data_IF_347583416076
#
_entry.id   IF_347583416076
#
_cell.length_a   1.000
_cell.length_b   1.000
_cell.length_c   1.000
_cell.angle_alpha   90.00
_cell.angle_beta   90.00
_cell.angle_gamma   90.00
#
_symmetry.space_group_name_H-M   'P 1'
#
loop_
_entity.id
_entity.type
_entity.pdbx_description
1 polymer ?
#
# COMPACT_ATOMS: atom_id res chain seq x y z
N UNK A 1 -10.71 -24.72 6.51
CA UNK A 1 -10.28 -24.82 5.09
C UNK A 1 -9.27 -25.64 4.54
N UNK A 2 -9.42 -26.08 3.47
CA UNK A 2 -8.34 -27.30 3.22
C UNK A 2 -7.35 -26.54 2.46
N UNK A 3 -7.10 -25.15 2.18
CA UNK A 3 -5.81 -24.45 2.04
C UNK A 3 -4.62 -24.45 2.99
N UNK A 4 -3.60 -23.42 2.54
CA UNK A 4 -2.41 -23.69 3.14
C UNK A 4 -2.97 -21.94 3.96
N UNK A 5 -2.45 -22.55 5.80
CA UNK A 5 -2.61 -21.59 6.81
C UNK A 5 -1.17 -20.47 6.92
N UNK A 6 -1.78 -19.52 6.38
CA UNK A 6 -0.92 -18.59 6.24
C UNK A 6 -1.11 -17.49 7.27
N UNK A 7 0.45 -16.96 7.90
CA UNK A 7 -0.18 -15.47 8.66
C UNK A 7 0.58 -14.23 8.07
N UNK A 8 -0.16 -13.40 7.57
CA UNK A 8 0.26 -12.25 6.87
C UNK A 8 0.46 -11.17 8.04
N UNK A 9 1.68 -10.80 8.05
CA UNK A 9 2.36 -9.60 8.65
C UNK A 9 2.88 -8.49 8.09
N UNK A 10 2.77 -7.49 8.73
CA UNK A 10 3.50 -6.02 8.22
C UNK A 10 4.92 -6.52 8.30
N UNK A 11 5.79 -5.50 7.59
CA UNK A 11 7.21 -5.29 7.68
C UNK A 11 7.91 -5.54 8.77
N UNK A 12 7.51 -4.62 9.49
CA UNK A 12 7.98 -4.59 11.44
C UNK A 12 8.17 -5.61 11.91
N UNK A 13 6.71 -6.40 12.14
CA UNK A 13 6.37 -7.71 12.89
C UNK A 13 7.27 -8.72 12.14
N UNK A 14 7.55 -8.91 10.60
CA UNK A 14 8.40 -9.82 10.05
C UNK A 14 10.22 -9.61 10.19
N UNK A 15 10.93 -8.64 10.51
CA UNK A 15 11.61 -8.00 10.91
C UNK A 15 11.92 -8.45 12.63
N UNK A 16 11.26 -8.29 13.00
CA UNK A 16 11.20 -8.12 14.60
C UNK A 16 11.51 -10.00 14.98
N UNK A 17 10.75 -10.44 14.06
CA UNK A 17 10.82 -11.94 14.65
C UNK A 17 12.12 -12.26 13.55
N UNK A 18 13.04 -11.90 12.67
CA UNK A 18 14.49 -11.76 11.56
C UNK A 18 13.46 -13.24 10.76
N UNK A 19 12.70 -12.91 10.14
CA UNK A 19 11.80 -13.86 8.87
C UNK A 19 12.96 -13.36 7.56
N UNK A 20 13.19 -14.81 7.32
CA UNK A 20 13.88 -14.47 5.98
C UNK A 20 13.22 -14.88 4.76
N UNK A 21 13.11 -14.16 3.72
CA UNK A 21 12.43 -15.19 2.44
C UNK A 21 12.71 -16.38 2.13
N UNK A 22 11.36 -16.91 1.66
CA UNK A 22 11.65 -18.20 1.45
C UNK A 22 12.70 -18.75 0.57
N UNK A 23 12.35 -18.69 -0.47
CA UNK A 23 13.57 -17.96 -1.44
C UNK A 23 14.24 -16.30 -1.92
N UNK A 24 15.39 -16.50 -2.42
CA UNK A 24 16.04 -14.76 -2.96
C UNK A 24 15.44 -14.41 -3.76
N UNK A 25 15.14 -15.12 -4.62
CA UNK A 25 14.33 -14.33 -5.93
C UNK A 25 13.35 -14.92 -5.96
N UNK A 26 12.21 -14.55 -5.82
CA UNK A 26 10.67 -14.63 -5.79
C UNK A 26 10.17 -14.34 -7.65
N UNK A 27 10.30 -15.92 -7.91
CA UNK A 27 9.43 -16.54 -9.10
C UNK A 27 7.88 -16.65 -9.74
N UNK A 28 7.40 -16.67 -8.32
CA UNK A 28 6.14 -16.47 -8.26
C UNK A 28 5.22 -15.98 -9.20
N UNK A 29 4.35 -16.61 -9.89
CA UNK A 29 3.24 -15.63 -10.60
C UNK A 29 2.44 -14.54 -9.66
N UNK A 30 2.12 -14.36 -8.21
CA UNK A 30 1.45 -13.67 -7.49
C UNK A 30 2.42 -12.92 -6.83
N UNK A 31 4.11 -13.11 -6.81
CA UNK A 31 5.14 -12.83 -6.11
C UNK A 31 4.60 -12.16 -4.54
N UNK A 32 4.14 -13.29 -3.96
CA UNK A 32 3.63 -13.94 -2.57
C UNK A 32 5.12 -13.28 -2.30
N UNK A 33 5.12 -12.68 -0.67
CA UNK A 33 6.39 -12.52 0.00
C UNK A 33 6.46 -13.58 0.98
N UNK A 34 6.81 -15.15 0.48
CA UNK A 34 6.39 -15.92 1.77
C UNK A 34 7.94 -16.04 2.30
N UNK A 35 8.02 -16.21 3.93
CA UNK A 35 8.91 -16.10 4.66
C UNK A 35 9.43 -18.11 4.56
N UNK A 36 10.22 -17.96 5.50
CA UNK A 36 10.25 -19.67 6.29
C UNK A 36 9.39 -19.78 7.23
N UNK A 37 8.76 -21.07 7.18
CA UNK A 37 7.73 -21.39 8.05
C UNK A 37 8.30 -21.72 9.43
N UNK A 38 7.38 -21.17 10.54
CA UNK A 38 7.78 -21.27 11.70
C UNK A 38 6.79 -22.47 12.50
N UNK A 39 7.45 -22.03 13.86
CA UNK A 39 6.79 -22.98 15.11
C UNK A 39 6.92 -21.84 16.11
N UNK A 40 5.93 -22.64 16.91
CA UNK A 40 6.64 -21.96 18.80
C UNK A 40 7.37 -22.83 18.89
N UNK A 41 8.13 -22.24 19.99
CA UNK A 41 9.58 -22.95 20.45
C UNK A 41 9.21 -23.74 21.56
N UNK A 42 8.16 -23.32 22.29
CA UNK A 42 7.12 -23.84 23.60
C UNK A 42 5.65 -24.10 23.02
N UNK A 43 4.97 -25.24 23.79
CA UNK A 43 3.29 -24.99 24.16
C UNK A 43 2.87 -25.66 23.25
N UNK A 44 3.61 -26.57 22.13
CA UNK A 44 3.35 -27.47 21.00
C UNK A 44 3.74 -28.65 21.02
N UNK A 45 2.90 -29.56 19.88
CA UNK A 45 3.56 -30.96 20.38
C UNK A 45 4.44 -31.28 18.93
N UNK A 46 3.45 -31.63 17.91
CA UNK A 46 4.17 -31.79 16.25
C UNK A 46 4.21 -30.49 15.69
N UNK A 47 3.64 -29.58 16.21
CA UNK A 47 3.07 -28.08 15.28
C UNK A 47 1.94 -28.25 14.04
N UNK A 48 1.68 -29.32 13.44
CA UNK A 48 0.72 -29.38 12.64
C UNK A 48 -1.03 -29.62 13.24
N UNK A 49 -1.08 -29.69 14.37
CA UNK A 49 -2.10 -29.78 14.98
C UNK A 49 -3.48 -28.08 14.82
N UNK A 50 -4.29 -28.14 14.62
CA UNK A 50 -5.16 -26.91 14.98
C UNK A 50 -5.00 -25.95 15.91
N UNK A 51 -4.56 -26.80 17.33
CA UNK A 51 -4.17 -25.77 18.36
C UNK A 51 -2.81 -25.58 18.30
N UNK A 52 -1.87 -26.36 17.63
CA UNK A 52 -0.39 -26.12 18.22
C UNK A 52 -0.07 -24.79 16.76
N UNK A 53 -0.77 -24.98 15.85
CA UNK A 53 -1.06 -23.74 14.72
C UNK A 53 -1.51 -22.45 15.42
N UNK A 54 -2.60 -22.43 16.10
CA UNK A 54 -2.81 -21.25 16.69
C UNK A 54 -1.92 -20.71 18.04
N UNK A 55 -1.47 -21.68 18.82
CA UNK A 55 -0.43 -21.66 19.55
C UNK A 55 0.69 -20.50 18.60
N UNK A 56 1.54 -21.27 17.72
CA UNK A 56 2.77 -20.45 17.20
C UNK A 56 1.79 -19.00 16.50
N UNK A 57 0.61 -19.21 15.76
CA UNK A 57 -0.03 -17.62 15.62
C UNK A 57 0.25 -16.61 16.75
N UNK A 58 -0.69 -17.20 18.09
CA UNK A 58 -0.60 -16.80 18.96
C UNK A 58 0.67 -16.07 19.61
N UNK A 59 1.62 -16.61 19.85
CA UNK A 59 3.32 -16.38 20.09
C UNK A 59 3.98 -15.48 19.03
N UNK A 60 3.88 -15.64 17.61
CA UNK A 60 4.10 -14.99 16.50
C UNK A 60 4.06 -13.33 16.64
N UNK A 61 2.63 -13.24 16.97
CA UNK A 61 1.97 -12.48 16.88
C UNK A 61 1.35 -10.99 18.35
N UNK A 62 2.35 -11.57 19.57
CA UNK A 62 2.26 -11.15 20.68
C UNK A 62 3.48 -9.88 20.31
N UNK A 63 2.85 -8.48 21.04
CA UNK A 63 3.65 -7.16 21.04
C UNK A 63 5.15 -7.54 21.64
N UNK A 64 5.73 -8.33 22.61
CA UNK A 64 6.95 -8.21 22.79
C UNK A 64 7.67 -9.68 22.54
N UNK A 65 7.47 -10.12 21.16
CA UNK A 65 7.69 -11.35 20.76
C UNK A 65 9.32 -11.15 20.06
N UNK A 66 9.65 -12.02 19.81
CA UNK A 66 11.58 -11.92 19.46
C UNK A 66 11.48 -13.67 18.40
N UNK A 67 12.97 -13.79 17.78
CA UNK A 67 13.48 -14.31 17.25
C UNK A 67 13.54 -15.95 17.88
N UNK A 68 13.83 -15.81 19.50
CA UNK A 68 13.89 -16.84 20.35
C UNK A 68 12.58 -17.54 20.57
N UNK A 69 11.89 -17.01 20.23
CA UNK A 69 10.06 -17.11 20.61
C UNK A 69 9.77 -18.52 19.66
N UNK A 70 10.04 -18.31 18.60
CA UNK A 70 10.54 -19.22 17.43
C UNK A 70 11.28 -20.60 17.10
N UNK A 71 11.07 -21.11 16.41
CA UNK A 71 11.85 -21.87 15.46
C UNK A 71 10.94 -22.06 14.06
N UNK A 72 12.23 -22.40 13.50
CA UNK A 72 12.19 -22.44 11.90
C UNK A 72 13.07 -23.89 11.31
N UNK A 73 12.72 -24.72 10.74
CA UNK A 73 10.77 -25.15 9.52
C UNK A 73 9.51 -25.25 10.62
N UNK A 74 8.52 -24.66 10.20
CA UNK A 74 7.33 -25.25 10.97
C UNK A 74 6.13 -25.44 10.18
N UNK A 75 4.94 -25.59 10.81
CA UNK A 75 3.69 -25.22 9.77
C UNK A 75 2.89 -24.45 9.88
N UNK A 76 3.46 -23.05 10.15
CA UNK A 76 2.42 -21.89 9.64
C UNK A 76 3.83 -21.38 9.33
N UNK A 77 2.68 -20.43 7.59
CA UNK A 77 3.61 -20.00 6.92
C UNK A 77 3.32 -18.31 6.90
N UNK A 78 4.40 -17.74 7.16
CA UNK A 78 4.14 -16.18 7.26
C UNK A 78 4.80 -15.54 5.94
N UNK A 79 3.72 -14.90 5.59
CA UNK A 79 3.88 -13.88 4.18
C UNK A 79 3.77 -12.00 4.83
N UNK A 80 4.69 -12.03 4.06
CA UNK A 80 4.67 -10.32 4.45
C UNK A 80 4.36 -9.39 3.72
N UNK A 81 3.20 -8.36 3.96
CA UNK A 81 2.26 -7.45 3.52
C UNK A 81 3.65 -6.18 2.51
N UNK A 82 3.06 -5.87 1.42
CA UNK A 82 3.77 -4.61 1.17
C UNK A 82 3.68 -3.32 2.05
N UNK A 83 4.62 -2.71 2.45
CA UNK A 83 4.08 -1.45 3.34
C UNK A 83 3.41 -0.53 2.05
N UNK A 84 2.23 0.39 2.65
CA UNK A 84 1.39 0.97 2.03
C UNK A 84 0.28 -0.09 1.61
N UNK A 85 0.23 -1.32 1.99
CA UNK A 85 -0.89 -2.50 1.90
C UNK A 85 -1.47 -2.08 0.71
N UNK A 86 -2.77 -2.59 0.20
CA UNK A 86 -3.46 -2.88 -0.82
C UNK A 86 -3.98 -1.52 -1.86
N UNK A 87 -2.86 -0.16 -1.31
CA UNK A 87 -2.54 0.52 -2.56
C UNK A 87 -1.42 0.49 -2.89
N UNK A 88 -0.34 -0.17 -2.96
CA UNK A 88 1.05 -0.64 -3.18
C UNK A 88 0.52 -2.04 -4.18
N UNK A 89 0.12 -2.67 -3.18
CA UNK A 89 -0.52 -4.46 -3.99
C UNK A 89 -1.53 -4.40 -3.48
N UNK A 90 -2.92 -5.01 -4.58
CA UNK A 90 -3.79 -5.05 -4.34
C UNK A 90 -4.15 -6.76 -4.76
N UNK A 91 -3.53 -7.34 -3.29
CA UNK A 91 -3.31 -8.88 -2.78
C UNK A 91 -4.27 -8.81 -1.51
N UNK A 92 -4.99 -10.18 -1.09
CA UNK A 92 -5.38 -10.33 0.31
C UNK A 92 -4.39 -10.76 1.23
N UNK A 93 -2.79 -10.86 1.26
CA UNK A 93 -1.66 -10.48 2.13
C UNK A 93 -2.02 -8.76 2.53
N UNK A 94 -1.96 -8.30 1.96
CA UNK A 94 -2.11 -7.04 2.02
C UNK A 94 -3.40 -6.53 2.54
N UNK A 95 -4.85 -6.87 1.94
CA UNK A 95 -6.13 -6.43 2.70
C UNK A 95 -6.09 -7.44 3.80
N UNK A 96 -5.94 -8.30 4.28
CA UNK A 96 -5.90 -8.48 5.49
C UNK A 96 -5.03 -7.86 6.71
N UNK A 97 -4.13 -7.43 6.35
CA UNK A 97 -3.20 -6.69 7.25
C UNK A 97 -3.83 -5.36 7.88
N UNK A 98 -4.41 -4.70 6.20
CA UNK A 98 -5.07 -3.32 6.31
C UNK A 98 -6.24 -3.47 6.90
N UNK A 99 -6.99 -4.24 7.03
CA UNK A 99 -8.35 -4.54 7.95
C UNK A 99 -8.07 -4.78 8.69
N UNK A 100 -7.01 -5.54 9.72
CA UNK A 100 -6.29 -5.81 10.71
C UNK A 100 -6.18 -4.17 11.72
N UNK A 101 -5.37 -2.91 10.76
CA UNK A 101 -5.38 -2.07 11.23
C UNK A 101 -6.48 -0.85 11.11
N UNK A 102 -7.36 -1.01 10.36
CA UNK A 102 -8.53 -0.48 10.22
C UNK A 102 -9.41 -0.89 11.29
N UNK A 103 -9.55 -2.02 11.72
CA UNK A 103 -9.82 -2.25 13.11
C UNK A 103 -9.20 -2.20 14.72
N UNK A 104 -8.08 -1.37 14.27
CA UNK A 104 -7.27 -1.14 15.51
C UNK A 104 -6.67 -2.10 16.11
N UNK A 105 -6.92 -3.41 14.94
CA UNK A 105 -5.59 -4.78 15.90
C UNK A 105 -4.56 -4.87 15.79
N UNK A 106 -3.65 -5.75 16.20
CA UNK A 106 -2.30 -6.18 15.58
C UNK A 106 -2.51 -6.30 14.29
N UNK A 107 -1.50 -5.74 13.34
CA UNK A 107 -1.65 -5.47 12.15
C UNK A 107 -0.83 -6.87 11.30
N UNK A 108 -1.62 -8.25 11.89
CA UNK A 108 -1.20 -9.46 11.43
C UNK A 108 -2.85 -9.57 11.38
N UNK A 109 -2.92 -11.15 10.46
CA UNK A 109 -4.16 -11.91 9.93
C UNK A 109 -3.84 -13.36 9.44
N UNK A 110 -4.85 -14.28 10.06
CA UNK A 110 -4.69 -15.72 9.36
C UNK A 110 -5.28 -15.91 8.17
N UNK A 111 -4.92 -15.82 7.01
CA UNK A 111 -5.86 -16.62 5.55
C UNK A 111 -5.48 -17.58 5.58
N UNK A 112 -6.28 -18.32 4.58
CA UNK A 112 -6.46 -19.46 4.02
C UNK A 112 -7.45 -19.50 2.94
N UNK A 113 -7.03 -20.19 2.00
CA UNK A 113 -7.86 -20.63 0.66
C UNK A 113 -9.28 -21.22 0.97
N UNK A 114 -10.11 -21.00 -0.04
CA UNK A 114 -11.59 -21.89 0.24
C UNK A 114 -11.32 -21.89 -0.83
N UNK A 115 -11.56 -24.21 -0.92
CA UNK A 115 -11.37 -25.05 -1.70
C UNK A 115 -12.86 -25.69 -1.52
N UNK A 116 -13.29 -26.12 -3.07
CA UNK A 116 -14.70 -27.22 -3.05
C UNK A 116 -14.17 -28.01 -2.49
N UNK A 117 -15.07 -29.27 -2.10
CA UNK A 117 -14.88 -30.54 -1.99
C UNK A 117 -14.06 -31.49 -3.08
N UNK A 118 -14.19 -31.26 -4.15
CA UNK A 118 -13.37 -31.80 -5.30
C UNK A 118 -11.84 -31.26 -4.94
N UNK A 119 -11.38 -30.22 -4.38
CA UNK A 119 -10.29 -29.72 -4.18
C UNK A 119 -9.87 -28.84 -5.24
N UNK A 120 -10.83 -28.58 -6.47
CA UNK A 120 -10.63 -27.50 -6.89
C UNK A 120 -10.78 -25.88 -5.99
N UNK A 121 -10.46 -24.77 -6.53
CA UNK A 121 -10.71 -23.47 -5.73
C UNK A 121 -12.48 -23.17 -5.95
N UNK A 122 -12.69 -22.45 -4.97
CA UNK A 122 -13.95 -22.13 -4.84
C UNK A 122 -13.59 -20.69 -5.20
N UNK A 123 -14.86 -20.33 -6.46
CA UNK A 123 -15.03 -19.09 -7.30
C UNK A 123 -16.38 -18.22 -6.63
N UNK A 124 -16.77 -17.48 -7.23
CA UNK A 124 -17.58 -15.99 -6.64
C UNK A 124 -18.75 -16.83 -6.49
N UNK A 125 -19.51 -18.06 -6.79
CA UNK A 125 -20.67 -18.50 -6.20
C UNK A 125 -20.52 -19.37 -5.51
N UNK A 126 -19.76 -20.16 -5.49
CA UNK A 126 -19.39 -21.04 -4.12
C UNK A 126 -19.01 -20.37 -2.91
N UNK A 127 -18.26 -19.48 -3.30
CA UNK A 127 -17.89 -18.41 -1.77
C UNK A 127 -18.96 -17.71 -1.59
N UNK A 128 -19.94 -16.51 -2.31
CA UNK A 128 -21.39 -16.40 -1.70
C UNK A 128 -22.25 -17.59 -1.40
N UNK A 129 -22.14 -19.11 -1.25
CA UNK A 129 -22.91 -19.50 -1.12
C UNK A 129 -22.20 -19.91 0.05
N UNK A 130 -20.70 -20.48 0.32
CA UNK A 130 -19.88 -20.36 1.46
C UNK A 130 -20.09 -19.87 2.60
N UNK A 131 -20.49 -18.37 2.68
CA UNK A 131 -20.34 -17.02 3.45
C UNK A 131 -21.70 -16.96 3.88
N UNK A 132 -22.60 -17.33 3.04
CA UNK A 132 -24.03 -17.47 3.69
C UNK A 132 -24.39 -18.54 4.84
N UNK A 133 -24.31 -20.05 4.35
CA UNK A 133 -23.79 -20.95 5.01
C UNK A 133 -23.06 -21.18 6.39
N UNK A 134 -22.02 -20.63 6.32
CA UNK A 134 -21.63 -19.50 7.69
C UNK A 134 -21.08 -18.31 8.11
N UNK A 135 -22.63 -17.97 7.72
CA UNK A 135 -22.61 -16.60 8.23
C UNK A 135 -20.98 -15.25 8.36
N UNK A 136 -20.58 -15.73 7.05
CA UNK A 136 -19.67 -14.58 7.42
C UNK A 136 -19.35 -13.69 5.92
N UNK A 137 -18.79 -12.51 6.07
CA UNK A 137 -18.86 -10.89 5.43
C UNK A 137 -18.00 -11.50 4.41
N UNK A 138 -18.46 -10.75 3.04
CA UNK A 138 -17.54 -10.91 1.50
C UNK A 138 -17.23 -9.56 1.51
N UNK A 139 -15.72 -9.27 1.16
CA UNK A 139 -14.97 -8.23 0.87
C UNK A 139 -14.52 -8.46 -0.61
N UNK A 140 -14.76 -7.08 -1.22
CA UNK A 140 -13.50 -7.18 -2.38
C UNK A 140 -12.31 -6.09 -1.76
N UNK A 141 -11.40 -6.72 -2.40
CA UNK A 141 -9.85 -5.49 -2.56
C UNK A 141 -10.19 -4.48 -3.13
N UNK A 142 -11.09 -3.80 -4.25
CA UNK A 142 -11.02 -3.37 -5.11
C UNK A 142 -11.94 -1.80 -4.07
N UNK A 143 -12.59 -2.53 -3.17
CA UNK A 143 -13.86 -1.86 -1.88
C UNK A 143 -12.98 -1.13 -0.77
N UNK A 144 -11.64 -2.28 -0.49
CA UNK A 144 -10.96 -1.44 0.69
C UNK A 144 -10.20 -0.41 0.12
N UNK A 145 -9.55 -0.52 -1.19
CA UNK A 145 -9.04 0.33 -2.00
C UNK A 145 -9.34 1.86 -1.95
N UNK A 146 -10.82 1.88 -2.42
CA UNK A 146 -11.55 3.02 -2.45
C UNK A 146 -12.29 3.41 -1.13
N UNK A 147 -12.75 2.87 -0.28
CA UNK A 147 -12.23 3.09 1.13
C UNK A 147 -11.13 3.86 1.81
N UNK A 148 -9.88 3.31 1.59
CA UNK A 148 -9.10 4.00 2.12
C UNK A 148 -8.63 4.99 1.01
N UNK A 149 -8.62 5.44 0.20
CA UNK A 149 -8.21 6.46 -0.92
C UNK A 149 -9.42 7.54 -0.70
N UNK A 150 -10.63 7.16 0.16
CA UNK A 150 -11.78 8.42 0.75
C UNK A 150 -11.43 8.93 1.90
N UNK A 151 -10.70 7.51 2.89
CA UNK A 151 -10.95 7.71 4.10
C UNK A 151 -9.07 8.56 4.80
N UNK A 152 -8.13 8.41 4.24
CA UNK A 152 -6.75 8.49 4.92
C UNK A 152 -6.36 9.83 3.44
N UNK A 153 -5.35 10.20 4.05
CA UNK A 153 -4.85 11.34 3.68
C UNK A 153 -3.14 10.90 3.08
N UNK A 154 -3.05 10.74 1.64
CA UNK A 154 -1.54 10.05 1.51
C UNK A 154 -0.98 11.30 1.42
N UNK A 155 -0.98 12.78 0.97
CA UNK A 155 -0.42 13.90 0.85
C UNK A 155 0.04 14.72 2.15
N UNK A 156 1.44 14.85 2.16
CA UNK A 156 1.84 15.54 2.83
C UNK A 156 2.07 16.92 2.19
N UNK A 157 2.54 17.87 2.84
CA UNK A 157 2.83 19.27 2.79
C UNK A 157 3.98 19.06 3.35
N UNK A 158 5.20 19.11 2.01
CA UNK A 158 6.68 19.17 2.85
C UNK A 158 7.47 20.53 3.12
N UNK A 159 7.00 21.60 2.05
CA UNK A 159 7.46 22.97 2.10
C UNK A 159 6.59 23.60 1.25
N UNK A 160 6.25 25.25 1.73
CA UNK A 160 5.92 25.58 1.35
C UNK A 160 7.01 27.32 1.28
N UNK A 161 6.84 27.99 -0.06
CA UNK A 161 7.74 29.22 -0.50
C UNK A 161 7.27 29.61 -1.67
N UNK A 162 7.42 31.14 -1.79
CA UNK A 162 7.22 32.29 -2.72
C UNK A 162 8.37 31.99 -3.66
N UNK A 163 7.81 32.19 -5.16
CA UNK A 163 9.01 31.83 -6.38
C UNK A 163 8.55 32.89 -7.15
N UNK A 164 8.99 33.77 -8.23
CA UNK A 164 8.92 34.65 -9.51
C UNK A 164 9.21 33.85 -10.83
N UNK A 165 7.99 33.24 -11.21
CA UNK A 165 8.65 32.94 -13.04
C UNK A 165 7.99 33.93 -13.85
N UNK A 166 9.47 34.76 -14.26
CA UNK A 166 9.04 35.71 -15.34
C UNK A 166 8.89 37.22 -14.68
N UNK A 167 7.26 37.76 -14.83
CA UNK A 167 7.35 38.61 -14.09
C UNK A 167 5.66 38.63 -13.12
N UNK A 168 5.50 37.27 -12.89
CA UNK A 168 4.03 36.82 -11.70
C UNK A 168 5.03 35.86 -10.74
N UNK A 169 4.18 36.48 -9.29
CA UNK A 169 4.30 35.79 -8.40
C UNK A 169 3.87 34.24 -8.01
N UNK A 170 3.98 33.32 -8.23
CA UNK A 170 3.74 32.35 -6.98
C UNK A 170 3.97 31.79 -5.91
N UNK A 171 2.95 30.92 -5.05
CA UNK A 171 3.56 30.28 -3.68
C UNK A 171 3.83 28.80 -5.00
N UNK A 172 4.85 28.58 -4.19
CA UNK A 172 5.22 27.18 -4.72
C UNK A 172 4.75 26.47 -3.20
N UNK A 173 4.10 24.73 -3.52
CA UNK A 173 3.66 24.08 -2.20
C UNK A 173 4.24 22.59 -2.88
N UNK A 174 5.37 21.33 -2.43
CA UNK A 174 5.80 20.67 -2.25
C UNK A 174 5.05 19.57 -1.60
N UNK A 175 4.65 18.48 -1.91
CA UNK A 175 3.52 17.45 -1.31
C UNK A 175 4.41 16.39 -1.07
N UNK A 176 4.65 15.07 -0.66
CA UNK A 176 4.70 14.05 -0.58
C UNK A 176 4.10 13.25 -0.30
N UNK A 177 3.42 12.13 -0.84
CA UNK A 177 2.74 11.06 -1.09
C UNK A 177 3.60 9.93 -0.10
N UNK A 178 3.24 9.63 0.85
CA UNK A 178 3.84 9.14 2.09
C UNK A 178 3.22 7.87 2.05
N UNK A 179 2.95 6.89 0.86
CA UNK A 179 3.11 5.68 0.72
C UNK A 179 4.28 5.14 -0.14
N UNK A 180 4.93 6.10 -1.50
CA UNK A 180 5.51 5.44 -1.61
C UNK A 180 7.24 6.43 -2.43
N UNK A 181 6.79 7.71 -1.33
CA UNK A 181 7.86 8.73 -1.09
C UNK A 181 7.85 9.30 -2.55
N UNK A 182 7.06 9.45 -3.22
CA UNK A 182 6.82 10.85 -4.05
C UNK A 182 6.39 12.15 -4.14
N UNK A 183 7.56 12.82 -4.60
CA UNK A 183 7.30 14.28 -4.18
C UNK A 183 6.45 15.14 -5.53
N UNK A 184 5.24 15.95 -5.32
CA UNK A 184 4.45 16.23 -6.06
C UNK A 184 4.34 17.48 -5.70
N UNK A 185 4.30 18.85 -6.79
CA UNK A 185 4.22 20.05 -6.52
C UNK A 185 3.31 20.77 -7.03
N UNK A 186 3.03 22.13 -6.63
CA UNK A 186 1.84 22.94 -6.69
C UNK A 186 2.06 24.92 -6.92
N UNK A 187 1.80 25.25 -7.86
CA UNK A 187 2.18 26.69 -8.48
C UNK A 187 0.72 27.16 -8.06
N UNK A 188 0.86 27.97 -7.42
CA UNK A 188 -0.53 28.73 -6.74
C UNK A 188 -0.03 30.21 -6.85
N UNK A 189 -0.78 30.50 -8.21
CA UNK A 189 -1.23 32.19 -8.10
C UNK A 189 -2.20 32.74 -7.53
N UNK A 190 -2.20 33.68 -6.69
CA UNK A 190 -3.58 34.32 -6.54
C UNK A 190 -3.73 33.77 -5.26
N UNK A 191 -5.22 34.37 -4.16
CA UNK A 191 -5.91 33.85 -3.06
C UNK A 191 -6.73 32.71 -3.58
N UNK A 192 -6.67 31.99 -2.98
CA UNK A 192 -7.74 30.70 -2.68
C UNK A 192 -8.64 30.92 -1.84
N UNK A 193 -10.13 31.16 -2.27
CA UNK A 193 -11.20 31.11 -1.35
C UNK A 193 -12.57 30.37 -2.20
N UNK A 194 -13.19 30.13 -1.16
CA UNK A 194 -14.76 29.11 -1.61
C UNK A 194 -15.41 30.03 -2.32
N UNK A 195 -14.85 31.04 -2.79
CA UNK A 195 -15.95 31.62 -3.67
C UNK A 195 -15.00 32.32 -4.88
N UNK A 196 -13.97 31.83 -5.34
CA UNK A 196 -12.65 31.62 -6.46
C UNK A 196 -13.00 30.74 -7.12
N UNK A 197 -13.52 30.38 -8.37
CA UNK A 197 -12.99 29.28 -8.73
C UNK A 197 -11.74 29.32 -10.00
N UNK A 198 -10.89 28.49 -9.43
CA UNK A 198 -9.04 28.96 -9.96
C UNK A 198 -8.98 28.15 -11.15
N UNK A 199 -8.38 28.29 -11.87
CA UNK A 199 -8.33 28.02 -13.39
C UNK A 199 -7.03 26.84 -12.77
N UNK A 200 -7.14 25.71 -13.11
CA UNK A 200 -6.19 24.06 -12.40
C UNK A 200 -5.87 23.60 -13.90
N UNK A 201 -4.37 23.80 -14.11
CA UNK A 201 -4.09 22.47 -15.32
C UNK A 201 -3.09 21.57 -14.03
N UNK A 202 -3.32 20.07 -14.63
CA UNK A 202 -2.27 19.00 -14.19
C UNK A 202 -1.40 18.89 -15.11
N UNK A 203 -0.53 18.35 -14.98
CA UNK A 203 0.78 17.96 -15.99
C UNK A 203 1.48 16.76 -14.83
N UNK A 204 1.30 15.90 -15.81
CA UNK A 204 2.01 14.36 -15.17
C UNK A 204 3.54 14.50 -15.78
N UNK A 205 4.56 14.66 -15.21
CA UNK A 205 6.10 14.44 -16.31
C UNK A 205 7.19 14.10 -14.64
N UNK A 206 7.82 13.28 -15.81
CA UNK A 206 9.27 13.28 -15.12
C UNK A 206 10.06 15.01 -15.25
N UNK A 207 10.02 15.46 -14.18
CA UNK A 207 10.04 17.21 -13.49
C UNK A 207 12.13 16.97 -14.74
N UNK A 208 12.86 16.11 -13.67
CA UNK A 208 13.74 16.35 -13.69
C UNK A 208 14.49 16.01 -15.57
N UNK A 209 13.62 15.23 -15.82
CA UNK A 209 14.03 14.71 -17.06
C UNK A 209 14.10 15.79 -18.37
N UNK A 210 12.56 16.63 -18.38
CA UNK A 210 11.96 17.29 -19.00
C UNK A 210 12.91 18.80 -18.99
N UNK A 211 13.02 18.95 -17.40
CA UNK A 211 13.10 20.54 -17.46
C UNK A 211 14.98 20.35 -16.52
N UNK A 212 15.15 19.64 -16.15
CA UNK A 212 16.64 19.86 -15.89
C UNK A 212 17.70 19.51 -16.89
N UNK A 213 17.88 18.37 -17.63
CA UNK A 213 18.08 17.71 -18.58
C UNK A 213 17.70 18.14 -19.74
N UNK A 214 16.69 18.24 -20.06
CA UNK A 214 16.07 18.53 -21.71
C UNK A 214 16.48 19.89 -21.95
N UNK A 215 17.44 20.34 -22.90
CA UNK A 215 17.45 21.93 -23.07
C UNK A 215 16.62 23.03 -23.51
N UNK A 216 15.54 22.46 -23.13
CA UNK A 216 13.93 23.52 -23.26
C UNK A 216 12.86 23.10 -22.31
N UNK A 217 12.58 23.96 -21.35
CA UNK A 217 11.49 24.00 -21.44
C UNK A 217 10.42 23.38 -21.82
N UNK A 218 9.41 22.79 -21.68
CA UNK A 218 8.54 22.36 -22.64
C UNK A 218 7.31 23.65 -23.18
N UNK A 219 7.55 24.21 -24.31
CA UNK A 219 6.68 25.21 -25.03
C UNK A 219 5.33 25.14 -23.99
N UNK A 220 4.45 23.94 -23.88
CA UNK A 220 3.31 23.62 -23.23
C UNK A 220 3.67 24.75 -21.53
N UNK A 221 4.69 24.59 -21.31
CA UNK A 221 4.94 25.12 -19.48
C UNK A 221 4.75 26.19 -19.74
N UNK A 222 5.68 27.29 -21.05
CA UNK A 222 5.85 28.75 -21.07
C UNK A 222 4.25 29.69 -21.65
N UNK A 223 3.60 28.31 -22.42
CA UNK A 223 2.14 28.77 -23.05
C UNK A 223 1.24 28.64 -21.24
N UNK A 224 1.33 27.99 -20.94
CA UNK A 224 0.61 27.65 -19.08
C UNK A 224 0.57 29.19 -18.51
N UNK A 225 2.15 29.36 -18.22
CA UNK A 225 2.27 30.75 -17.62
C UNK A 225 2.04 31.88 -18.10
N UNK A 226 2.34 31.88 -19.27
CA UNK A 226 1.66 33.12 -20.29
C UNK A 226 -0.08 33.27 -19.90
N UNK A 227 -0.78 31.97 -20.17
CA UNK A 227 -2.08 31.77 -20.56
C UNK A 227 -2.42 32.19 -18.72
N UNK A 228 -1.78 31.99 -17.67
CA UNK A 228 -2.70 32.70 -16.29
C UNK A 228 -2.19 33.58 -15.78
N UNK A 229 -1.59 34.85 -16.59
CA UNK A 229 -1.53 36.21 -16.87
C UNK A 229 -3.22 36.41 -16.48
N UNK A 230 -3.68 36.00 -17.71
CA UNK A 230 -5.46 36.34 -17.95
C UNK A 230 -6.27 36.24 -16.34
N UNK A 231 -5.44 35.82 -15.19
CA UNK A 231 -6.50 35.26 -14.46
C UNK A 231 -5.58 35.72 -13.02
N UNK A 232 -6.98 35.63 -12.22
CA UNK A 232 -6.30 36.36 -10.77
C UNK A 232 -6.07 35.19 -9.90
N UNK A 233 -6.39 33.79 -10.09
CA UNK A 233 -6.41 32.65 -9.43
C UNK A 233 -6.15 31.40 -10.25
N UNK A 234 -5.01 30.95 -10.09
CA UNK A 234 -4.58 30.17 -10.89
C UNK A 234 -3.93 28.53 -10.03
N UNK A 235 -3.93 27.27 -10.50
CA UNK A 235 -2.82 26.18 -9.74
C UNK A 235 -2.06 25.41 -11.05
N UNK A 236 -1.20 25.50 -10.82
CA UNK A 236 -0.63 24.00 -11.83
C UNK A 236 0.13 22.94 -11.06
N UNK A 237 -0.16 21.80 -11.22
CA UNK A 237 -0.12 21.14 -10.76
C UNK A 237 0.47 19.86 -11.37
N UNK A 238 2.26 19.37 -10.49
CA UNK A 238 2.92 18.84 -11.05
C UNK A 238 2.86 17.65 -10.55
N UNK A 239 2.26 16.49 -11.36
CA UNK A 239 2.55 14.87 -10.77
C UNK A 239 3.65 14.20 -11.38
N UNK A 240 4.87 14.18 -10.40
CA UNK A 240 5.93 12.67 -10.82
C UNK A 240 5.05 11.64 -11.23
N UNK A 241 5.06 11.06 -12.14
CA UNK A 241 4.96 9.61 -12.28
C UNK A 241 6.01 8.67 -12.05
N UNK A 242 5.80 8.23 -11.28
CA UNK A 242 7.08 6.99 -11.01
C UNK A 242 7.58 6.21 -12.19
N UNK A 243 6.55 5.79 -13.14
CA UNK A 243 6.21 4.92 -14.18
C UNK A 243 6.52 5.60 -15.79
N UNK A 244 7.00 6.50 -15.91
CA UNK A 244 6.92 7.56 -16.97
C UNK A 244 8.31 7.47 -16.98
N UNK A 245 8.86 6.15 -17.95
CA UNK A 245 9.80 5.63 -18.72
C UNK A 245 9.66 7.04 -20.05
N UNK A 246 11.13 7.67 -19.77
CA UNK A 246 11.61 8.65 -20.49
C UNK A 246 11.58 8.18 -22.16
#
# INVERSE_FOLDING_TARGET
GRGLICLALDSYQAKKLNLNYMSPKNESRNQTAFTVSIEAKKGISTGISAKDRATTIKVATKPNVSKKDIVSPGHVFPIVAKDGGVLIRAGHTEASVDISKLANKNPSAVICEIMNEDGSMAKRDDLINFARRHKLSIGKIEDLIAYRLKKENFIKLKKSSDIILGDQKFKIKIFENIIDGSEHFALIKGKLNRNIIPRVRVISSNIVQNYLLGNKIPNSFNQTVAYFKKFKSCILVFIKDPNLKS
#
